data_IF_395591535572
#
_entry.id   IF_395591535572
#
_cell.length_a   1.000
_cell.length_b   1.000
_cell.length_c   1.000
_cell.angle_alpha   90.00
_cell.angle_beta   90.00
_cell.angle_gamma   90.00
#
_symmetry.space_group_name_H-M   'P 1'
#
loop_
_entity.id
_entity.type
_entity.pdbx_description
1 polymer ?
#
# COMPACT_ATOMS: atom_id res chain seq x y z
N UNK A 1 13.99 -10.28 -9.90
CA UNK A 1 14.26 -10.80 -9.03
C UNK A 1 13.71 -11.60 -8.37
N UNK A 2 13.74 -12.47 -7.27
CA UNK A 2 13.41 -13.49 -5.92
C UNK A 2 12.89 -12.66 -4.91
N UNK A 3 12.30 -12.34 -3.85
CA UNK A 3 12.40 -11.53 -2.55
C UNK A 3 10.98 -12.50 -1.74
N UNK A 4 11.28 -12.09 -0.71
CA UNK A 4 10.34 -12.70 0.40
C UNK A 4 9.32 -11.70 0.64
N UNK A 5 8.00 -12.83 1.08
CA UNK A 5 6.66 -11.76 0.90
C UNK A 5 6.05 -12.57 1.54
N UNK A 6 5.03 -11.93 2.41
CA UNK A 6 3.65 -13.19 2.94
C UNK A 6 3.05 -12.77 1.83
N UNK A 7 2.34 -13.85 1.46
CA UNK A 7 1.39 -14.54 0.61
C UNK A 7 0.16 -14.83 0.95
N UNK A 8 -1.22 -14.75 0.43
CA UNK A 8 -2.88 -15.22 1.08
C UNK A 8 -3.09 -15.85 -0.16
N UNK A 9 -2.91 -17.41 -0.30
CA UNK A 9 -2.72 -18.12 -1.25
C UNK A 9 -4.82 -18.09 -1.83
N UNK A 10 -5.44 -18.01 -1.17
CA UNK A 10 -7.13 -18.27 -1.34
C UNK A 10 -7.60 -17.41 0.01
N UNK A 11 -8.94 -16.36 -0.74
CA UNK A 11 -9.96 -15.72 0.15
C UNK A 11 -10.09 -16.65 1.60
N UNK A 12 -9.91 -15.74 3.08
CA UNK A 12 -9.83 -16.30 4.05
C UNK A 12 -8.64 -17.26 4.56
N UNK A 13 -7.51 -17.71 4.16
CA UNK A 13 -6.42 -18.12 4.36
C UNK A 13 -5.41 -17.37 5.15
N UNK A 14 -4.62 -18.41 5.37
CA UNK A 14 -3.74 -17.27 6.52
C UNK A 14 -2.01 -16.99 5.72
N UNK A 15 -1.36 -15.92 6.26
CA UNK A 15 -0.51 -15.62 5.78
C UNK A 15 0.58 -16.63 5.20
N UNK A 16 1.40 -17.15 4.31
CA UNK A 16 2.36 -17.72 4.16
C UNK A 16 3.68 -16.73 3.83
N UNK A 17 4.59 -17.17 4.43
CA UNK A 17 5.87 -16.69 4.11
C UNK A 17 6.61 -17.57 2.73
N UNK A 18 6.76 -17.06 1.95
CA UNK A 18 7.27 -17.74 0.55
C UNK A 18 8.91 -16.11 0.35
N UNK A 19 9.98 -17.20 -0.15
CA UNK A 19 11.02 -16.66 -0.37
C UNK A 19 11.36 -16.29 -1.60
N UNK A 20 10.53 -17.12 -2.57
CA UNK A 20 10.82 -16.74 -4.12
C UNK A 20 9.74 -16.63 -5.05
N UNK A 21 9.09 -15.36 -4.39
CA UNK A 21 8.14 -14.54 -5.12
C UNK A 21 8.92 -13.57 -5.78
N UNK A 22 8.61 -13.69 -7.65
CA UNK A 22 9.49 -13.12 -8.66
C UNK A 22 8.90 -11.62 -8.01
N UNK A 23 9.62 -10.60 -8.23
CA UNK A 23 9.36 -8.92 -8.21
C UNK A 23 9.24 -8.46 -9.72
N UNK A 24 8.59 -7.73 -10.08
CA UNK A 24 8.17 -7.18 -11.38
C UNK A 24 9.56 -7.03 -12.04
N UNK A 25 10.30 -6.58 -13.14
CA UNK A 25 11.25 -5.61 -13.60
C UNK A 25 10.77 -4.20 -13.54
N UNK A 26 11.50 -3.71 -12.97
CA UNK A 26 11.32 -1.75 -13.28
C UNK A 26 11.31 -1.11 -14.59
N UNK A 27 10.15 -0.16 -14.85
CA UNK A 27 9.77 0.44 -15.31
C UNK A 27 10.57 1.44 -15.86
N UNK A 28 10.45 2.90 -16.73
CA UNK A 28 11.02 4.26 -16.45
C UNK A 28 10.61 5.10 -15.15
N UNK A 29 9.08 4.67 -14.94
CA UNK A 29 8.76 5.70 -13.56
C UNK A 29 8.83 5.05 -12.51
N UNK A 30 9.72 3.47 -12.49
CA UNK A 30 9.43 2.62 -10.86
C UNK A 30 10.35 3.17 -10.27
N UNK A 31 10.56 2.67 -8.81
CA UNK A 31 11.69 2.79 -7.88
C UNK A 31 11.16 1.59 -7.01
N UNK A 32 12.71 0.94 -7.15
CA UNK A 32 12.90 -0.45 -6.01
C UNK A 32 12.91 0.11 -4.53
N UNK A 33 11.81 -0.20 -3.82
CA UNK A 33 12.08 0.08 -2.43
C UNK A 33 12.62 -1.35 -1.19
N UNK A 34 13.41 -0.92 -0.80
CA UNK A 34 13.73 -2.10 0.45
C UNK A 34 12.45 -1.56 1.53
N UNK A 35 12.06 -2.52 2.30
CA UNK A 35 10.85 -2.43 3.46
C UNK A 35 11.36 -2.56 4.81
N UNK A 36 11.44 -1.70 4.88
CA UNK A 36 11.52 -1.74 6.50
C UNK A 36 10.70 -2.24 7.82
N UNK A 37 9.96 -1.37 7.42
CA UNK A 37 8.46 -1.54 7.94
C UNK A 37 7.19 -1.59 7.44
N UNK A 38 5.75 -2.32 8.02
CA UNK A 38 4.64 -2.32 7.52
C UNK A 38 3.61 -2.05 8.24
N UNK A 39 2.65 -1.54 8.62
CA UNK A 39 1.43 -1.54 9.32
C UNK A 39 0.90 -2.33 8.92
N UNK A 40 -0.17 -3.27 9.84
CA UNK A 40 -1.20 -3.74 9.39
C UNK A 40 -2.33 -3.11 9.33
N UNK A 41 -3.05 -2.62 8.78
CA UNK A 41 -4.35 -2.15 8.41
C UNK A 41 -5.29 -2.75 8.68
N UNK A 42 -6.49 -2.27 8.88
CA UNK A 42 -7.81 -3.11 8.89
C UNK A 42 -8.52 -3.38 7.05
N UNK A 43 -8.02 -2.70 6.51
CA UNK A 43 -8.61 -3.02 4.81
C UNK A 43 -7.55 -4.47 4.77
N UNK A 44 -6.28 -4.57 4.64
CA UNK A 44 -5.50 -5.89 4.29
C UNK A 44 -6.28 -7.20 4.98
N UNK A 45 -7.04 -6.78 6.31
CA UNK A 45 -8.16 -8.20 6.79
C UNK A 45 -9.21 -8.29 6.31
N UNK A 46 -9.79 -6.79 5.43
CA UNK A 46 -10.76 -7.23 4.88
C UNK A 46 -10.63 -7.83 3.48
N UNK A 47 -9.92 -7.79 2.55
CA UNK A 47 -9.66 -8.21 1.97
C UNK A 47 -9.35 -9.53 2.05
N UNK A 48 -8.08 -9.85 2.91
CA UNK A 48 -7.92 -11.17 3.30
C UNK A 48 -9.20 -12.58 2.97
N UNK A 49 -10.04 -11.62 4.25
CA UNK A 49 -11.37 -12.19 4.50
C UNK A 49 -12.56 -12.34 3.45
N UNK A 50 -12.23 -11.33 2.33
CA UNK A 50 -13.44 -10.89 1.12
C UNK A 50 -14.15 -9.94 1.32
N UNK A 51 -14.53 -9.49 2.43
CA UNK A 51 -15.13 -8.06 2.24
C UNK A 51 -15.20 -7.41 1.07
N UNK A 52 -13.80 -7.20 0.47
CA UNK A 52 -13.95 -6.89 -1.11
C UNK A 52 -12.99 -7.47 -1.82
N UNK A 53 -13.52 -7.74 -3.26
CA UNK A 53 -13.26 -8.34 -4.27
C UNK A 53 -11.87 -7.92 -5.13
N UNK A 54 -10.64 -8.67 -4.75
CA UNK A 54 -9.91 -9.07 -5.38
C UNK A 54 -8.93 -10.33 -5.85
N UNK A 55 -8.49 -10.23 -6.91
CA UNK A 55 -8.05 -11.86 -7.21
C UNK A 55 -6.80 -12.37 -6.26
N UNK A 56 -6.18 -14.42 -6.44
CA UNK A 56 -5.77 -14.61 -5.07
C UNK A 56 -4.68 -15.49 -6.21
N UNK A 57 -3.33 -15.59 -6.05
CA UNK A 57 -2.67 -15.53 -4.70
C UNK A 57 -2.61 -14.08 -4.61
N UNK A 58 -2.53 -13.67 -3.50
CA UNK A 58 -2.25 -12.09 -3.56
C UNK A 58 -1.33 -11.62 -2.47
N UNK A 59 -0.35 -10.34 -2.40
CA UNK A 59 0.47 -10.17 -1.89
C UNK A 59 -0.07 -8.86 -1.06
N UNK A 60 -0.61 -8.98 0.06
CA UNK A 60 -0.96 -7.51 1.20
C UNK A 60 0.10 -6.39 1.39
N UNK A 61 -0.49 -5.92 2.25
CA UNK A 61 -0.14 -4.51 3.01
C UNK A 61 -0.01 -3.25 1.87
N UNK A 62 -0.14 -1.99 3.08
CA UNK A 62 -0.30 -0.64 2.12
C UNK A 62 0.19 0.31 2.98
N UNK A 63 0.63 0.03 4.44
CA UNK A 63 0.83 0.87 4.99
C UNK A 63 2.89 0.57 5.26
N UNK A 64 3.07 0.76 3.99
CA UNK A 64 4.87 0.53 3.55
C UNK A 64 6.08 1.64 3.92
N UNK A 65 6.80 1.63 4.74
CA UNK A 65 8.05 2.28 4.95
C UNK A 65 8.94 1.62 4.51
N UNK A 66 10.27 2.20 3.76
CA UNK A 66 11.69 1.85 3.77
C UNK A 66 12.45 2.45 2.67
N UNK A 67 13.60 2.14 1.82
CA UNK A 67 14.58 3.05 1.79
C UNK A 67 14.65 2.38 0.00
N UNK A 68 14.77 3.53 -0.74
CA UNK A 68 15.06 3.82 -2.09
C UNK A 68 16.42 2.76 -2.62
N UNK A 69 16.16 1.57 -3.36
CA UNK A 69 17.31 1.26 -3.40
C UNK A 69 17.54 1.92 -5.40
N UNK A 70 17.19 1.53 -5.94
CA UNK A 70 17.11 1.86 -7.37
C UNK A 70 15.69 2.91 -7.82
N UNK A 71 16.29 3.60 -9.39
CA UNK A 71 15.25 4.21 -9.66
C UNK A 71 15.11 4.27 -10.96
N UNK A 72 13.94 4.07 -12.51
CA UNK A 72 13.96 4.37 -13.14
C UNK A 72 14.74 5.41 -14.15
N UNK A 73 14.81 5.27 -15.31
CA UNK A 73 15.55 6.42 -16.29
C UNK A 73 14.71 7.93 -16.33
N UNK A 74 13.25 7.50 -15.76
CA UNK A 74 12.30 9.16 -16.10
C UNK A 74 11.98 9.09 -14.64
N UNK A 75 12.42 8.64 -13.38
CA UNK A 75 12.22 9.29 -12.25
C UNK A 75 13.18 10.49 -11.83
N UNK A 76 12.52 11.36 -11.26
CA UNK A 76 13.25 12.32 -10.47
C UNK A 76 13.21 13.21 -9.56
N UNK A 77 11.95 12.52 -9.04
CA UNK A 77 11.84 12.91 -7.11
C UNK A 77 12.64 11.72 -6.38
N UNK A 78 13.27 10.56 -6.46
CA UNK A 78 13.72 10.09 -5.51
C UNK A 78 15.41 9.58 -6.19
N UNK A 79 15.86 9.30 -5.20
CA UNK A 79 17.46 8.30 -5.91
C UNK A 79 17.58 7.75 -4.82
N UNK A 80 18.55 6.26 -5.22
CA UNK A 80 19.03 5.50 -4.00
C UNK A 80 19.42 5.75 -2.89
N UNK A 81 19.04 5.61 -1.56
CA UNK A 81 19.08 5.84 -0.74
C UNK A 81 18.01 7.15 0.20
N UNK A 82 16.97 7.37 -0.55
CA UNK A 82 16.14 8.04 0.30
C UNK A 82 15.20 7.48 0.87
N UNK A 83 14.77 7.59 1.97
CA UNK A 83 13.38 7.69 2.57
C UNK A 83 12.39 7.39 2.33
N UNK A 84 11.11 6.95 2.10
CA UNK A 84 10.17 7.07 1.53
C UNK A 84 8.99 6.34 2.41
N UNK A 85 7.95 6.52 2.30
CA UNK A 85 6.17 6.08 2.79
C UNK A 85 5.47 5.95 1.72
N UNK A 86 4.80 4.73 1.67
CA UNK A 86 4.38 4.30 0.57
C UNK A 86 3.07 4.58 0.80
N UNK A 87 1.96 4.99 -0.17
CA UNK A 87 1.21 4.93 -0.54
C UNK A 87 -0.24 4.88 -1.92
N UNK A 88 -1.16 5.19 -2.12
CA UNK A 88 -1.82 4.70 -3.00
C UNK A 88 -1.65 5.24 -4.05
N UNK A 89 -1.83 4.16 -5.37
CA UNK A 89 -1.53 4.98 -6.61
C UNK A 89 -3.08 6.13 -7.30
N UNK A 90 -2.47 7.35 -8.00
CA UNK A 90 -3.29 8.24 -8.61
C UNK A 90 -2.70 8.57 -10.12
N UNK A 91 -3.56 8.70 -10.98
CA UNK A 91 -3.23 8.88 -11.96
C UNK A 91 -2.14 10.03 -12.57
N UNK A 92 -2.41 11.07 -12.14
CA UNK A 92 -1.87 12.68 -12.31
C UNK A 92 -2.53 13.27 -13.17
N UNK A 93 -3.22 12.81 -14.08
CA UNK A 93 -3.63 12.75 -15.48
C UNK A 93 -5.46 13.37 -15.50
N UNK A 94 -6.06 12.50 -14.62
CA UNK A 94 -7.79 13.10 -14.75
C UNK A 94 -8.00 14.15 -13.87
N UNK A 95 -9.17 14.97 -14.33
CA UNK A 95 -9.79 16.26 -13.66
C UNK A 95 -9.71 16.11 -12.13
N UNK A 96 -9.85 15.10 -11.36
CA UNK A 96 -9.41 15.35 -10.28
C UNK A 96 -8.17 15.35 -9.91
N UNK A 97 -7.36 14.73 -10.42
CA UNK A 97 -5.80 14.82 -9.97
C UNK A 97 -5.59 15.97 -10.33
N UNK A 98 -5.62 17.06 -11.61
CA UNK A 98 -5.00 17.57 -12.06
C UNK A 98 -5.76 19.14 -10.97
N UNK A 99 -6.91 19.20 -10.48
CA UNK A 99 -7.50 19.90 -9.55
C UNK A 99 -6.96 19.78 -7.82
N UNK A 100 -6.34 18.36 -7.66
CA UNK A 100 -4.89 18.53 -6.10
C UNK A 100 -6.26 17.33 -5.67
N UNK A 101 -6.90 16.63 -6.14
CA UNK A 101 -8.09 15.75 -5.26
C UNK A 101 -7.26 14.13 -5.39
N UNK A 102 -6.32 13.44 -5.30
CA UNK A 102 -5.63 12.59 -6.07
C UNK A 102 -6.95 11.14 -5.45
N UNK A 103 -7.12 11.52 -4.04
CA UNK A 103 -7.93 10.41 -3.22
C UNK A 103 -9.01 9.90 -4.02
N UNK A 104 -9.64 11.11 -4.77
CA UNK A 104 -10.76 10.84 -6.11
C UNK A 104 -10.41 10.46 -7.34
N UNK A 105 -9.67 10.49 -7.71
CA UNK A 105 -9.02 9.65 -9.34
C UNK A 105 -9.81 8.67 -9.73
N UNK A 106 -10.29 9.33 -10.89
CA UNK A 106 -10.86 8.08 -11.68
C UNK A 106 -10.56 6.82 -11.49
N UNK A 107 -9.36 6.78 -12.10
CA UNK A 107 -8.98 5.37 -12.13
C UNK A 107 -8.37 5.05 -10.90
N UNK A 108 -9.18 5.16 -10.06
CA UNK A 108 -8.78 4.46 -8.41
C UNK A 108 -8.78 3.35 -8.47
N UNK A 109 -10.23 3.06 -8.44
CA UNK A 109 -10.22 1.53 -7.93
C UNK A 109 -9.12 0.32 -8.96
N UNK A 110 -9.13 1.01 -10.96
CA UNK A 110 -8.48 -0.20 -11.19
C UNK A 110 -6.63 0.28 -11.47
N UNK A 111 -6.53 0.85 -10.72
CA UNK A 111 -5.10 0.97 -10.15
C UNK A 111 -4.72 0.81 -9.47
N UNK A 112 -5.50 0.30 -8.25
CA UNK A 112 -5.49 0.13 -6.50
C UNK A 112 -5.71 -1.39 -6.12
N UNK A 113 -6.85 -2.04 -6.50
CA UNK A 113 -7.98 -2.81 -6.66
C UNK A 113 -7.88 -3.86 -7.61
N UNK A 114 -7.28 -3.54 -8.61
CA UNK A 114 -7.08 -4.57 -9.71
C UNK A 114 -6.47 -5.57 -9.75
N UNK A 115 -5.42 -5.74 -8.49
CA UNK A 115 -4.65 -6.77 -8.36
C UNK A 115 -3.60 -6.97 -9.43
N UNK A 116 -3.18 -5.87 -10.78
CA UNK A 116 -2.55 -6.05 -11.33
C UNK A 116 -2.07 -4.45 -11.65
N UNK A 117 -0.51 -4.64 -12.31
CA UNK A 117 -0.11 -3.01 -12.05
C UNK A 117 -0.98 -2.48 -13.61
N UNK A 118 -1.32 -0.68 -13.39
CA UNK A 118 -1.67 0.15 -14.20
C UNK A 118 -1.77 -0.30 -15.69
N UNK A 119 -0.57 -1.01 -16.12
CA UNK A 119 -0.01 -1.11 -17.67
C UNK A 119 -0.61 -2.94 -17.92
N UNK A 120 -1.12 -3.46 -17.24
CA UNK A 120 -1.39 -4.62 -17.21
C UNK A 120 -0.96 -6.23 -16.77
N UNK A 121 0.79 -5.65 -16.64
CA UNK A 121 1.70 -6.74 -15.94
C UNK A 121 1.35 -7.02 -14.36
N UNK A 122 1.59 -8.24 -14.38
CA UNK A 122 2.26 -8.71 -12.90
C UNK A 122 2.44 -7.62 -12.13
N UNK A 123 2.49 -7.50 -10.97
CA UNK A 123 3.30 -7.01 -9.79
C UNK A 123 4.30 -7.69 -9.15
N UNK A 124 3.84 -9.06 -9.11
CA UNK A 124 4.56 -10.48 -8.43
C UNK A 124 4.23 -11.81 -9.29
N UNK A 125 5.14 -12.38 -9.43
CA UNK A 125 4.56 -14.01 -10.02
C UNK A 125 5.53 -15.00 -9.11
N UNK A 126 4.78 -16.09 -8.84
CA UNK A 126 5.48 -17.48 -8.36
C UNK A 126 6.06 -18.44 -9.68
N UNK A 127 6.43 -18.64 -9.76
CA UNK A 127 6.94 -19.69 -11.01
C UNK A 127 6.30 -19.33 -12.56
N UNK A 128 6.44 -17.95 -12.86
CA UNK A 128 5.89 -17.46 -14.15
C UNK A 128 3.86 -17.15 -13.69
N UNK A 129 3.80 -17.75 -12.91
CA UNK A 129 2.19 -17.00 -12.49
C UNK A 129 1.76 -15.98 -11.55
N UNK A 130 1.01 -15.50 -12.30
CA UNK A 130 0.27 -14.19 -11.77
C UNK A 130 -0.13 -14.32 -10.10
N UNK A 131 0.84 -13.25 -9.63
CA UNK A 131 -0.21 -13.23 -7.77
C UNK A 131 -0.08 -11.40 -8.10
N UNK A 132 -1.46 -11.37 -7.10
CA UNK A 132 -2.00 -10.03 -7.09
C UNK A 132 -1.17 -9.24 -5.84
N UNK A 133 -1.42 -7.96 -6.39
CA UNK A 133 -1.07 -6.79 -5.80
C UNK A 133 -1.98 -6.18 -5.15
N UNK A 134 -1.85 -5.03 -4.08
CA UNK A 134 -2.34 -3.95 -3.41
C UNK A 134 -2.35 -3.10 -3.70
N UNK A 135 -3.28 -1.44 -3.95
CA UNK A 135 -2.64 -0.36 -4.20
C UNK A 135 -1.48 0.12 -4.81
N UNK A 136 -1.15 -0.88 -6.32
CA UNK A 136 0.13 -0.84 -6.68
C UNK A 136 1.06 -0.76 -5.79
N UNK A 137 1.41 -1.61 -4.73
CA UNK A 137 2.74 -1.20 -4.04
C UNK A 137 2.88 -3.06 -3.30
N UNK A 138 1.99 -3.16 -2.25
CA UNK A 138 2.00 -4.40 -1.55
C UNK A 138 3.36 -4.49 -0.65
N UNK A 139 3.05 -3.78 0.90
CA UNK A 139 4.53 -3.57 1.70
C UNK A 139 4.65 -4.66 2.53
N UNK A 140 4.02 -5.65 2.13
CA UNK A 140 4.15 -7.21 3.46
C UNK A 140 5.11 -8.19 2.18
N UNK A 141 6.15 -7.25 2.04
CA UNK A 141 7.18 -7.81 1.29
C UNK A 141 8.80 -7.34 1.64
N UNK A 142 10.01 -7.82 1.59
CA UNK A 142 11.07 -7.20 1.76
C UNK A 142 11.79 -5.80 0.67
N UNK A 143 10.89 -6.48 -0.49
CA UNK A 143 11.52 -5.58 -0.97
C UNK A 143 10.33 -5.54 -2.31
N UNK A 144 9.95 -4.09 -3.25
CA UNK A 144 9.12 -3.61 -3.48
C UNK A 144 9.03 -3.22 -4.99
N UNK A 145 8.68 -2.81 -5.95
CA UNK A 145 8.87 -2.14 -6.79
C UNK A 145 6.88 -1.16 -7.63
N UNK A 146 7.51 0.18 -7.17
CA UNK A 146 6.52 0.64 -6.63
C UNK A 146 6.63 1.69 -8.12
N UNK A 147 5.63 2.68 -8.49
CA UNK A 147 5.72 4.16 -9.52
C UNK A 147 6.09 4.91 -8.60
N UNK A 148 7.01 5.83 -9.16
CA UNK A 148 7.10 7.30 -8.57
C UNK A 148 6.48 7.91 -7.69
N UNK A 149 4.69 7.76 -8.03
CA UNK A 149 3.68 8.61 -7.56
C UNK A 149 3.14 8.15 -6.10
N UNK A 150 3.46 6.19 -5.91
CA UNK A 150 3.10 5.78 -4.88
C UNK A 150 4.01 6.15 -3.44
N UNK A 151 4.94 6.95 -4.03
CA UNK A 151 6.12 7.11 -2.49
C UNK A 151 6.27 8.97 -2.57
N UNK A 152 5.95 8.90 -1.51
CA UNK A 152 6.12 10.06 -0.52
C UNK A 152 7.69 10.26 0.38
N UNK A 153 8.77 10.79 -0.13
CA UNK A 153 9.81 11.16 0.38
C UNK A 153 10.04 11.97 2.16
N UNK A 154 10.53 11.24 2.99
CA UNK A 154 10.62 11.95 4.20
C UNK A 154 12.11 12.09 4.88
N UNK A 155 12.24 12.47 5.57
CA UNK A 155 13.65 12.99 6.38
C UNK A 155 14.15 11.56 6.98
N UNK A 156 15.53 11.41 7.21
CA UNK A 156 16.11 10.87 7.62
C UNK A 156 16.70 10.26 9.01
N UNK A 157 16.37 11.46 9.55
CA UNK A 157 16.37 11.07 11.05
C UNK A 157 14.91 10.72 11.56
N UNK A 158 13.90 10.33 10.72
CA UNK A 158 12.55 9.66 11.42
C UNK A 158 12.92 8.32 11.34
N UNK A 159 12.24 7.74 12.71
CA UNK A 159 12.08 6.10 12.85
C UNK A 159 11.18 5.26 11.29
N UNK A 160 11.30 5.03 10.49
CA UNK A 160 10.45 4.07 9.72
C UNK A 160 9.78 3.05 10.55
N UNK A 161 10.13 3.16 11.49
CA UNK A 161 9.05 1.73 12.17
C UNK A 161 7.93 2.19 12.41
N UNK A 162 7.93 3.54 12.37
CA UNK A 162 6.70 4.23 13.06
C UNK A 162 5.54 5.13 11.91
N UNK A 163 6.31 5.16 10.76
CA UNK A 163 5.78 5.90 9.73
C UNK A 163 4.72 5.27 8.84
N UNK A 164 4.90 3.94 8.36
CA UNK A 164 3.84 3.57 7.42
C UNK A 164 2.50 3.75 7.39
N UNK A 165 1.78 3.95 8.97
CA UNK A 165 0.87 4.28 8.80
C UNK A 165 0.36 5.67 8.56
N UNK A 166 1.49 6.50 8.04
CA UNK A 166 1.32 7.53 7.51
C UNK A 166 0.64 7.56 5.99
N UNK A 167 0.61 6.51 5.42
CA UNK A 167 0.40 6.33 4.04
C UNK A 167 -1.02 6.07 3.72
N UNK A 168 -2.10 5.70 4.71
CA UNK A 168 -3.35 5.13 4.90
C UNK A 168 -4.06 5.04 6.20
N UNK A 169 -3.88 4.59 7.39
CA UNK A 169 -4.59 5.01 8.06
C UNK A 169 -4.73 6.65 9.00
N UNK A 170 -3.59 7.42 8.70
CA UNK A 170 -3.35 8.09 9.37
C UNK A 170 -4.02 9.45 8.52
N UNK A 171 -3.69 9.68 7.11
CA UNK A 171 -4.12 10.43 6.31
C UNK A 171 -5.00 10.33 6.23
N UNK A 172 -5.80 9.30 6.17
CA UNK A 172 -7.41 9.05 6.04
C UNK A 172 -8.11 9.74 7.26
N UNK A 173 -7.18 9.30 8.39
CA UNK A 173 -8.22 9.71 9.89
C UNK A 173 -8.31 11.16 9.81
N UNK A 174 -6.94 11.84 9.65
CA UNK A 174 -6.58 13.43 10.07
C UNK A 174 -7.10 14.15 8.95
N UNK A 175 -7.43 13.35 7.35
CA UNK A 175 -8.11 13.93 6.41
C UNK A 175 -9.87 13.75 6.24
N UNK A 176 -9.96 13.36 6.87
CA UNK A 176 -11.65 13.32 7.63
C UNK A 176 -11.75 14.30 8.22
N UNK A 177 -10.87 14.72 9.44
CA UNK A 177 -11.21 15.91 10.31
C UNK A 177 -10.93 17.44 9.48
N UNK A 178 -9.66 17.28 8.89
CA UNK A 178 -9.49 18.84 8.77
C UNK A 178 -10.27 18.99 7.59
N UNK A 179 -10.06 18.50 6.14
CA UNK A 179 -10.25 18.55 5.09
C UNK A 179 -11.99 18.45 4.63
N UNK A 180 -12.63 17.66 5.75
CA UNK A 180 -14.35 17.08 4.92
C UNK A 180 -14.73 17.71 6.22
N UNK A 181 -14.69 17.24 7.64
CA UNK A 181 -15.11 17.58 8.79
C UNK A 181 -15.52 19.15 9.18
N UNK A 182 -14.10 19.56 9.25
CA UNK A 182 -13.43 20.96 9.31
C UNK A 182 -14.56 21.36 10.49
N UNK A 183 -14.04 20.99 11.84
CA UNK A 183 -15.24 21.31 12.87
C UNK A 183 -14.57 22.59 13.86
N UNK A 184 -15.42 23.47 14.79
CA UNK A 184 -15.53 24.62 14.85
C UNK A 184 -15.07 24.15 16.55
N UNK A 185 -14.49 25.06 17.31
CA UNK A 185 -14.40 24.86 18.27
C UNK A 185 -15.13 25.61 19.12
N UNK A 186 -15.72 24.23 20.03
CA UNK A 186 -16.94 24.24 21.30
C UNK A 186 -17.91 22.93 20.06
N UNK A 187 -17.68 22.27 19.23
CA UNK A 187 -18.54 21.49 18.07
C UNK A 187 -18.22 20.37 19.12
N UNK A 188 -19.00 19.55 19.03
CA UNK A 188 -18.86 18.24 19.74
C UNK A 188 -19.66 16.84 18.79
N UNK A 189 -18.57 16.33 18.72
CA UNK A 189 -18.47 15.25 17.19
C UNK A 189 -18.36 13.95 18.05
N UNK A 190 -19.42 12.62 17.38
CA UNK A 190 -19.28 11.37 18.21
C UNK A 190 -18.22 10.71 16.97
N UNK A 191 -17.70 9.97 17.43
CA UNK A 191 -16.82 8.41 16.80
C UNK A 191 -17.55 7.25 17.11
N UNK A 192 -18.15 6.77 16.16
CA UNK A 192 -19.30 5.62 16.52
C UNK A 192 -17.98 4.29 15.99
N UNK A 193 -17.98 3.68 16.49
CA UNK A 193 -17.02 2.61 16.59
C UNK A 193 -18.39 0.97 16.88
N UNK A 194 -18.22 0.96 15.61
CA UNK A 194 -18.53 -0.56 15.08
C UNK A 194 -17.98 -1.26 15.45
N UNK A 195 -17.99 -1.97 16.87
CA UNK A 195 -17.26 -3.29 17.40
C UNK A 195 -17.52 -4.34 16.67
N UNK A 196 -16.55 -4.50 15.40
CA UNK A 196 -16.21 -6.21 14.76
C UNK A 196 -15.84 -7.22 15.77
N UNK A 197 -16.15 -8.03 15.62
CA UNK A 197 -16.45 -9.14 16.82
C UNK A 197 -14.85 -9.69 16.46
N UNK A 198 -13.77 -9.07 16.44
CA UNK A 198 -12.09 -9.53 16.03
C UNK A 198 -11.24 -10.35 17.10
N UNK A 199 -12.03 -9.67 18.47
CA UNK A 199 -10.70 -10.24 19.23
C UNK A 199 -11.45 -10.82 20.11
N UNK A 200 -11.71 -12.30 20.18
CA UNK A 200 -12.27 -13.13 20.95
C UNK A 200 -11.60 -14.51 20.72
N UNK A 201 -10.31 -14.57 20.78
CA UNK A 201 -9.68 -16.14 20.17
C UNK A 201 -8.22 -15.76 20.86
N UNK A 202 -7.48 -15.05 21.99
CA UNK A 202 -6.48 -15.23 22.29
C UNK A 202 -6.51 -15.03 23.76
N UNK A 203 -7.14 -16.00 24.63
CA UNK A 203 -7.13 -16.07 25.94
C UNK A 203 -6.47 -17.70 26.43
N UNK A 204 -4.92 -17.51 26.39
CA UNK A 204 -4.48 -18.91 26.81
C UNK A 204 -2.85 -19.12 26.08
N UNK A 205 -2.03 -18.35 26.18
CA UNK A 205 -1.02 -19.18 27.05
C UNK A 205 -0.07 -18.54 28.12
#
# INVERSE_FOLDING_TARGET
>A
MKIKAAVVDQQNSDFKIKDDIELAEMGPDDIQVHMVASGICHSDEALRAGDAIIDYPIVLGHEGSGIVEKVGPEVTQFKPGDHVILSFYACGNCDNCLRGIPAQCRNYAANNLSGIRPDGSSHFTENGKHVADMFDQSSFTSTTVVRERNAVKIDDDIDFRKVGPLGCGYVTGSGTVLNNLQPRPGDTHRRIWYRSRWFSSYDGW
#
